data_IF_999667414962
#
_entry.id   IF_999667414962
#
_cell.length_a   1.000
_cell.length_b   1.000
_cell.length_c   1.000
_cell.angle_alpha   90.00
_cell.angle_beta   90.00
_cell.angle_gamma   90.00
#
_symmetry.space_group_name_H-M   'P 1'
#
loop_
_entity.id
_entity.type
_entity.pdbx_description
1 polymer ?
#
# COMPACT_ATOMS: atom_id res chain seq x y z
N UNK A 1 5.50 -29.60 29.03
CA UNK A 1 5.15 -28.29 27.83
C UNK A 1 4.13 -29.68 27.11
N UNK A 2 2.95 -29.39 27.08
CA UNK A 2 1.86 -30.25 26.18
C UNK A 2 2.62 -29.79 24.63
N UNK A 3 3.05 -30.76 23.61
CA UNK A 3 3.37 -30.91 22.61
C UNK A 3 1.66 -31.53 21.95
N UNK A 4 0.80 -30.64 21.85
CA UNK A 4 -0.50 -31.17 21.21
C UNK A 4 -0.11 -32.22 19.82
N UNK A 5 -0.77 -32.93 20.04
CA UNK A 5 -0.26 -34.22 18.39
C UNK A 5 -1.60 -33.86 17.84
N UNK A 6 -1.09 -32.88 16.60
CA UNK A 6 -1.57 -32.02 15.27
C UNK A 6 -0.51 -33.01 14.59
N UNK A 7 -0.91 -33.63 13.51
CA UNK A 7 0.11 -34.80 12.40
C UNK A 7 0.24 -33.64 11.39
N UNK A 8 -0.14 -32.30 11.10
CA UNK A 8 0.25 -31.19 10.36
C UNK A 8 0.46 -29.97 11.15
N UNK A 9 1.53 -29.15 10.72
CA UNK A 9 2.01 -27.88 11.12
C UNK A 9 1.08 -26.59 9.98
N UNK A 10 0.09 -25.96 10.23
CA UNK A 10 -0.57 -24.71 9.52
C UNK A 10 0.42 -23.31 9.52
N UNK A 11 1.19 -22.99 7.97
CA UNK A 11 1.91 -22.31 7.85
C UNK A 11 1.33 -21.25 6.77
N UNK A 12 1.02 -19.84 7.33
CA UNK A 12 -0.08 -19.06 7.01
C UNK A 12 1.35 -17.61 6.33
N UNK A 13 1.55 -17.22 4.80
CA UNK A 13 2.06 -15.77 4.63
C UNK A 13 0.85 -14.87 4.30
N UNK A 14 1.37 -13.39 4.24
CA UNK A 14 -0.19 -12.32 4.38
C UNK A 14 1.22 -11.32 3.91
N UNK A 15 0.48 -10.96 2.40
CA UNK A 15 1.27 -9.41 2.30
C UNK A 15 0.40 -8.28 2.04
N UNK A 16 0.48 -7.57 2.77
CA UNK A 16 -0.53 -5.96 2.78
C UNK A 16 -0.22 -4.88 1.96
N UNK A 17 -0.72 -4.22 1.52
CA UNK A 17 -0.72 -2.57 1.05
C UNK A 17 -1.42 -1.54 1.88
N UNK A 18 -0.46 -0.89 2.44
CA UNK A 18 -1.32 0.28 3.10
C UNK A 18 -0.69 1.55 2.58
N UNK A 19 -1.73 2.60 2.07
CA UNK A 19 -1.44 3.66 1.43
C UNK A 19 -1.02 4.82 2.83
N UNK A 20 0.19 5.33 2.62
CA UNK A 20 0.43 6.82 3.54
C UNK A 20 -0.24 7.99 3.14
N UNK A 21 -0.86 8.30 4.55
CA UNK A 21 -1.43 9.45 4.32
C UNK A 21 -0.32 10.75 4.29
N UNK A 22 0.28 10.49 3.68
CA UNK A 22 1.49 11.88 2.86
C UNK A 22 0.39 13.20 2.26
N UNK A 23 1.14 14.25 2.49
CA UNK A 23 1.10 15.21 1.60
C UNK A 23 0.74 15.28 0.68
N UNK A 24 2.46 14.48 -0.38
CA UNK A 24 2.70 14.85 -1.46
C UNK A 24 2.67 12.74 -2.11
N UNK A 25 2.75 12.55 -2.97
CA UNK A 25 3.13 11.75 -3.55
C UNK A 25 4.84 11.07 -3.41
N UNK A 26 5.43 10.27 -3.29
CA UNK A 26 6.23 9.68 -2.78
C UNK A 26 7.69 10.24 -3.55
N UNK A 27 7.71 10.37 -4.93
CA UNK A 27 8.81 11.03 -5.71
C UNK A 27 8.41 11.87 -6.55
N UNK A 28 7.81 12.77 -6.02
CA UNK A 28 6.57 14.08 -6.79
C UNK A 28 6.23 15.28 -5.85
N UNK A 29 6.12 16.65 -6.06
CA UNK A 29 5.18 16.94 -4.81
C UNK A 29 4.13 17.19 -5.05
N UNK A 30 3.51 16.48 -5.92
CA UNK A 30 1.68 16.15 -6.42
C UNK A 30 0.98 15.64 -5.39
N UNK A 31 -0.06 16.23 -4.84
CA UNK A 31 -0.94 15.88 -3.42
C UNK A 31 -1.11 14.20 -4.15
N UNK A 32 -1.03 13.97 -2.37
CA UNK A 32 -1.47 12.50 -2.85
C UNK A 32 -2.71 12.21 -2.39
N UNK A 33 -3.13 13.82 -2.00
CA UNK A 33 -4.99 13.07 -1.74
C UNK A 33 -6.01 13.39 -2.70
N UNK A 34 -6.09 11.40 -3.25
CA UNK A 34 -6.42 12.01 -5.14
C UNK A 34 -8.46 11.68 -4.76
N UNK A 35 -8.99 11.00 -3.92
CA UNK A 35 -10.39 11.13 -3.34
C UNK A 35 -11.26 11.74 -4.31
N UNK A 36 -11.83 11.21 -5.25
CA UNK A 36 -12.80 12.71 -5.80
C UNK A 36 -11.87 13.80 -6.51
N UNK A 37 -10.83 13.65 -6.61
CA UNK A 37 -10.12 14.70 -7.76
C UNK A 37 -10.49 13.88 -9.13
N UNK A 38 -10.20 14.99 -9.97
CA UNK A 38 -10.64 15.11 -11.74
C UNK A 38 -9.76 14.24 -12.10
N UNK A 39 -10.18 13.28 -13.76
CA UNK A 39 -8.84 12.28 -14.17
C UNK A 39 -7.93 13.81 -14.38
N UNK A 40 -6.58 13.08 -13.93
CA UNK A 40 -5.12 13.54 -14.38
C UNK A 40 -5.61 15.41 -14.17
N UNK A 41 -5.48 15.36 -13.06
CA UNK A 41 -5.62 16.91 -11.95
C UNK A 41 -4.71 16.92 -11.70
N UNK A 42 -4.04 15.74 -10.55
CA UNK A 42 -2.82 15.52 -9.66
C UNK A 42 -1.68 15.29 -10.37
N UNK A 43 -1.29 15.40 -11.38
CA UNK A 43 -0.31 15.22 -12.29
C UNK A 43 0.89 15.77 -12.53
N UNK A 44 2.52 15.65 -12.68
CA UNK A 44 3.61 16.10 -13.24
C UNK A 44 4.52 15.21 -13.76
N UNK A 45 5.16 15.56 -14.51
CA UNK A 45 6.60 14.87 -15.49
C UNK A 45 6.71 13.56 -15.14
N UNK A 46 7.33 13.70 -13.55
CA UNK A 46 7.71 12.86 -12.79
C UNK A 46 6.13 11.50 -12.52
N UNK A 47 5.28 11.59 -12.40
CA UNK A 47 4.52 10.81 -12.02
C UNK A 47 3.85 9.97 -12.95
N UNK A 48 4.09 10.79 -14.30
CA UNK A 48 3.73 10.17 -15.73
C UNK A 48 4.51 9.99 -16.51
N UNK A 49 5.70 9.36 -15.84
CA UNK A 49 6.98 9.27 -16.72
C UNK A 49 8.15 9.69 -16.13
#
# INVERSE_FOLDING_TARGET
>A
MAVTDRPYELVIGIETHVELATESKMFCGCAAKWFGAPPNSLVCPVCLG
#
